data_IF_018824278358
#
_entry.id   IF_018824278358
#
_cell.length_a   1.000
_cell.length_b   1.000
_cell.length_c   1.000
_cell.angle_alpha   90.00
_cell.angle_beta   90.00
_cell.angle_gamma   90.00
#
_symmetry.space_group_name_H-M   'P 1'
#
loop_
_entity.id
_entity.type
_entity.pdbx_description
1 polymer ?
#
# COMPACT_ATOMS: atom_id res chain seq x y z
N UNK A 1 -9.30 -0.38 16.61
CA UNK A 1 -8.41 0.92 15.41
C UNK A 1 -7.21 -0.39 14.87
N UNK A 2 -7.95 -0.92 13.38
CA UNK A 2 -5.69 -1.54 13.05
C UNK A 2 -5.79 -0.98 11.79
N UNK A 3 -5.11 0.35 11.75
CA UNK A 3 -4.76 0.91 11.00
C UNK A 3 -3.54 0.34 10.18
N UNK A 4 -2.56 0.16 8.87
CA UNK A 4 -1.41 0.24 8.75
C UNK A 4 -0.83 0.95 7.79
N UNK A 5 0.64 1.15 7.74
CA UNK A 5 1.31 1.32 6.79
C UNK A 5 1.65 0.98 5.64
N UNK A 6 0.92 1.81 4.16
CA UNK A 6 1.75 1.04 2.88
C UNK A 6 3.05 1.00 2.70
N UNK A 7 3.85 0.74 2.14
CA UNK A 7 5.02 0.82 1.63
C UNK A 7 5.12 -0.05 0.36
N UNK A 8 5.99 0.57 -1.09
CA UNK A 8 5.95 0.13 -2.17
C UNK A 8 7.91 0.27 -2.22
N UNK A 9 7.90 -0.97 -2.72
CA UNK A 9 9.16 -1.36 -3.58
C UNK A 9 9.03 -0.84 -4.78
N UNK A 10 10.38 0.17 -5.22
CA UNK A 10 10.38 0.55 -6.39
C UNK A 10 12.04 0.42 -6.89
N UNK A 11 12.33 0.06 -7.73
CA UNK A 11 14.10 -0.18 -8.57
C UNK A 11 14.54 -0.69 -6.89
N UNK A 12 13.89 -2.07 -6.08
CA UNK A 12 14.84 -2.37 -4.48
C UNK A 12 14.33 -1.52 -3.49
N UNK A 13 13.95 -0.64 -3.76
CA UNK A 13 14.23 0.50 -2.38
C UNK A 13 12.34 0.37 -2.20
N UNK A 14 12.15 -0.17 -0.55
CA UNK A 14 11.21 0.23 0.20
C UNK A 14 10.92 1.50 0.83
N UNK A 15 9.85 2.26 -0.10
CA UNK A 15 9.33 3.60 0.37
C UNK A 15 8.19 3.35 1.10
N UNK A 16 7.93 4.23 2.21
CA UNK A 16 6.00 4.55 2.92
C UNK A 16 5.60 5.51 2.37
N UNK A 17 4.62 5.30 1.47
CA UNK A 17 3.83 6.04 0.64
C UNK A 17 2.50 6.48 0.80
N UNK A 18 1.63 6.06 2.18
CA UNK A 18 0.93 6.40 2.81
C UNK A 18 0.76 5.59 4.50
N UNK A 19 0.60 6.40 5.04
CA UNK A 19 0.32 5.99 6.41
C UNK A 19 -1.52 6.13 6.90
N UNK A 20 -1.38 5.14 8.02
CA UNK A 20 -3.01 4.63 8.40
C UNK A 20 -4.20 4.79 7.60
N UNK A 21 -3.23 3.81 6.47
CA UNK A 21 -4.43 2.94 5.52
C UNK A 21 -5.75 2.58 6.24
N UNK A 22 -6.64 3.01 5.56
CA UNK A 22 -8.44 2.29 6.05
C UNK A 22 -8.32 1.22 5.39
N UNK A 23 -8.08 1.34 3.52
CA UNK A 23 -8.85 0.09 2.64
C UNK A 23 -7.26 0.30 1.83
N UNK A 24 -6.81 -1.09 1.32
CA UNK A 24 -6.17 -1.50 0.40
C UNK A 24 -6.92 -2.74 -0.26
N UNK A 25 -6.64 -2.13 -1.96
CA UNK A 25 -7.87 -3.33 -2.52
C UNK A 25 -7.06 -3.52 -3.76
N UNK A 26 -7.18 -4.69 -4.73
CA UNK A 26 -6.38 -4.59 -5.97
C UNK A 26 -7.48 -4.14 -6.65
N UNK A 27 -6.93 -3.42 -7.90
CA UNK A 27 -7.96 -2.81 -9.20
C UNK A 27 -7.24 -3.52 -10.46
N UNK A 28 -8.36 -2.94 -11.05
CA UNK A 28 -7.65 -3.30 -13.04
C UNK A 28 -5.87 -3.32 -13.12
N UNK A 29 -5.94 -1.51 -12.71
CA UNK A 29 -4.93 -0.22 -12.76
C UNK A 29 -3.36 -0.71 -11.64
N UNK A 30 -4.05 -1.71 -10.49
CA UNK A 30 -2.93 -1.84 -9.70
C UNK A 30 -3.63 -1.83 -8.34
N UNK A 31 -3.43 -1.12 -7.22
CA UNK A 31 -3.66 -1.41 -5.73
C UNK A 31 -4.36 0.29 -5.36
N UNK A 32 -5.73 0.31 -4.55
CA UNK A 32 -6.08 1.35 -4.25
C UNK A 32 -5.88 1.28 -2.97
N UNK A 33 -5.33 2.34 -2.43
CA UNK A 33 -4.92 2.56 -1.08
C UNK A 33 -5.77 4.38 -0.56
N UNK A 34 -6.22 3.85 1.15
CA UNK A 34 -7.22 4.91 1.04
C UNK A 34 -6.67 5.09 2.56
N UNK A 35 -6.70 6.56 3.42
CA UNK A 35 -6.32 6.57 4.55
C UNK A 35 -7.80 7.30 4.97
N UNK A 36 -8.20 7.89 6.18
CA UNK A 36 -9.16 7.94 6.83
C UNK A 36 -9.87 9.74 6.18
N UNK A 37 -8.25 10.63 6.04
CA UNK A 37 -8.94 11.84 5.92
C UNK A 37 -8.20 12.17 4.20
N UNK A 38 -7.52 11.56 3.69
CA UNK A 38 -6.73 12.05 2.40
C UNK A 38 -7.33 11.13 1.30
N UNK A 39 -7.38 11.87 -0.10
CA UNK A 39 -7.91 11.39 -1.08
C UNK A 39 -7.33 9.47 -1.44
N UNK A 40 -8.34 8.98 -2.12
CA UNK A 40 -7.57 8.10 -2.56
C UNK A 40 -6.69 7.81 -3.76
N UNK A 41 -5.91 7.10 -3.72
CA UNK A 41 -5.07 7.00 -5.01
C UNK A 41 -4.77 5.24 -5.26
N UNK A 42 -4.13 5.41 -6.62
CA UNK A 42 -4.33 4.02 -7.38
C UNK A 42 -2.77 3.75 -7.46
N UNK A 43 -1.89 2.97 -7.77
CA UNK A 43 -0.96 2.83 -7.60
C UNK A 43 -0.50 1.46 -8.42
N UNK A 44 0.77 1.72 -9.73
CA UNK A 44 1.26 0.74 -10.22
C UNK A 44 1.62 -0.42 -9.72
N UNK A 45 1.23 -1.42 -8.78
CA UNK A 45 1.75 -2.30 -8.21
C UNK A 45 0.66 -3.19 -7.88
N UNK A 46 1.35 -4.65 -7.45
CA UNK A 46 0.73 -5.93 -6.60
C UNK A 46 1.14 -5.88 -4.73
N UNK A 47 -0.12 -6.13 -4.51
CA UNK A 47 0.44 -6.92 -2.96
C UNK A 47 1.16 -7.80 -3.35
N UNK A 48 2.74 -7.59 -2.65
CA UNK A 48 3.56 -8.89 -2.31
C UNK A 48 3.64 -9.36 -0.71
N UNK A 49 3.40 -8.19 0.08
CA UNK A 49 3.22 -8.61 1.89
C UNK A 49 2.55 -7.80 2.55
N UNK A 50 1.83 -8.84 3.46
CA UNK A 50 1.11 -7.68 4.73
C UNK A 50 2.27 -8.61 5.82
N UNK A 51 2.50 -7.57 6.94
CA UNK A 51 2.74 -8.50 7.45
C UNK A 51 2.41 -7.66 8.78
N UNK A 52 1.02 -8.21 8.98
CA UNK A 52 0.35 -7.64 10.38
C UNK A 52 0.79 -7.13 11.48
N UNK A 53 2.02 -8.23 12.25
CA UNK A 53 2.63 -8.12 13.35
C UNK A 53 3.46 -6.58 13.15
N UNK A 54 3.86 -6.37 12.02
CA UNK A 54 4.69 -4.88 11.87
C UNK A 54 3.43 -3.80 11.49
N UNK A 55 2.18 -4.02 11.40
CA UNK A 55 1.35 -3.20 10.71
C UNK A 55 1.80 -2.98 9.46
N UNK A 56 2.34 -3.66 8.54
CA UNK A 56 3.05 -3.11 7.49
C UNK A 56 2.15 -3.75 6.01
N UNK A 57 1.55 -2.66 5.20
CA UNK A 57 1.16 -3.42 3.71
C UNK A 57 2.91 -3.49 2.53
N UNK A 58 3.36 -4.65 2.25
CA UNK A 58 4.52 -4.10 0.97
C UNK A 58 3.64 -4.57 -0.42
N UNK A 59 3.86 -3.25 -1.02
CA UNK A 59 3.30 -3.42 -2.58
C UNK A 59 4.40 -3.12 -3.24
N UNK A 60 4.85 -3.90 -4.70
CA UNK A 60 5.75 -3.99 -5.24
C UNK A 60 5.36 -3.51 -6.88
N UNK A 61 6.32 -2.42 -7.31
CA UNK A 61 6.24 -2.02 -8.45
C UNK A 61 6.15 -3.48 -9.65
N UNK A 62 4.99 -2.82 -10.63
CA UNK A 62 5.09 -3.88 -11.76
C UNK A 62 5.32 -3.13 -13.10
N UNK A 63 6.46 -3.43 -14.06
CA UNK A 63 6.61 -3.52 -14.92
C UNK A 63 5.51 -2.84 -16.52
#
# INVERSE_FOLDING_TARGET
>A
MCQSSVFLIKDGNEQEILKDAILVEPVEDGVKIQALFEAPQVVKAKIEKIDLLKHKIILKEVP
#
